data_IF_324982038621
#
_entry.id   IF_324982038621
#
_cell.length_a   1.000
_cell.length_b   1.000
_cell.length_c   1.000
_cell.angle_alpha   90.00
_cell.angle_beta   90.00
_cell.angle_gamma   90.00
#
_symmetry.space_group_name_H-M   'P 1'
#
loop_
_entity.id
_entity.type
_entity.pdbx_description
1 polymer ?
#
# COMPACT_ATOMS: atom_id res chain seq x y z
N UNK A 1 3.22 21.85 18.30
CA UNK A 1 4.34 22.33 17.02
C UNK A 1 4.92 21.10 16.35
N UNK A 2 5.78 20.46 17.18
CA UNK A 2 6.69 19.28 16.58
C UNK A 2 5.41 18.43 16.02
N UNK A 3 4.31 17.78 16.96
CA UNK A 3 3.50 16.83 16.36
C UNK A 3 2.58 17.11 15.43
N UNK A 4 2.46 18.44 15.37
CA UNK A 4 1.92 18.92 13.76
C UNK A 4 3.04 18.77 12.46
N UNK A 5 4.44 18.98 12.59
CA UNK A 5 4.86 18.86 11.63
C UNK A 5 5.76 17.29 11.27
N UNK A 6 5.36 16.57 12.08
CA UNK A 6 5.22 14.81 11.88
C UNK A 6 4.04 14.57 11.31
N UNK A 7 2.95 15.08 11.90
CA UNK A 7 1.36 14.62 11.08
C UNK A 7 1.84 15.31 9.68
N UNK A 8 1.79 15.94 9.53
CA UNK A 8 2.24 16.91 7.58
C UNK A 8 2.97 16.17 6.95
N UNK A 9 4.45 16.03 7.76
CA UNK A 9 5.04 15.18 6.77
C UNK A 9 4.82 13.56 6.42
N UNK A 10 4.01 12.93 7.51
CA UNK A 10 3.20 11.86 7.45
C UNK A 10 2.04 11.60 6.59
N UNK A 11 1.11 12.39 6.53
CA UNK A 11 -0.05 12.90 5.62
C UNK A 11 0.63 13.13 4.41
N UNK A 12 1.13 14.22 4.33
CA UNK A 12 1.59 14.49 2.79
C UNK A 12 2.71 13.43 2.12
N UNK A 13 3.93 14.15 1.83
CA UNK A 13 4.86 13.19 1.21
C UNK A 13 5.19 11.94 1.82
N UNK A 14 5.10 11.70 2.80
CA UNK A 14 5.28 9.98 3.29
C UNK A 14 4.14 9.40 2.55
N UNK A 15 3.19 9.31 3.77
CA UNK A 15 1.68 8.82 3.04
C UNK A 15 0.92 8.68 1.40
N UNK A 16 1.46 10.16 1.07
CA UNK A 16 0.94 10.86 -0.41
C UNK A 16 1.78 10.29 -1.50
N UNK A 17 2.99 9.95 -1.18
CA UNK A 17 3.66 9.74 -2.35
C UNK A 17 5.01 8.51 -2.09
N UNK A 18 5.66 9.19 -0.87
CA UNK A 18 6.86 7.84 -0.81
C UNK A 18 6.06 6.37 -0.89
N UNK A 19 5.07 5.93 0.06
CA UNK A 19 4.87 4.70 0.35
C UNK A 19 4.29 3.94 -0.94
N UNK A 20 3.26 4.89 -1.72
CA UNK A 20 2.82 4.26 -2.77
C UNK A 20 3.63 3.87 -3.68
N UNK A 21 4.99 4.97 -3.81
CA UNK A 21 5.90 4.75 -4.93
C UNK A 21 7.13 3.47 -4.34
N UNK A 22 7.18 3.18 -3.32
CA UNK A 22 8.06 2.13 -2.70
C UNK A 22 7.17 0.88 -2.86
N UNK A 23 5.62 0.78 -2.94
CA UNK A 23 5.18 -0.21 -2.94
C UNK A 23 5.15 -0.59 -4.40
N UNK A 24 5.27 0.27 -5.25
CA UNK A 24 5.05 -0.27 -6.42
C UNK A 24 6.58 -0.30 -7.37
N UNK A 25 7.32 0.11 -6.61
CA UNK A 25 8.83 0.10 -7.01
C UNK A 25 8.93 -1.69 -6.75
N UNK A 26 8.61 -2.24 -5.67
CA UNK A 26 9.15 -3.28 -4.67
C UNK A 26 8.13 -4.52 -5.73
N UNK A 27 7.24 -4.22 -5.84
CA UNK A 27 6.40 -4.74 -7.08
C UNK A 27 6.73 -5.23 -8.51
N UNK A 28 7.16 -3.72 -8.90
CA UNK A 28 8.11 -3.96 -10.20
C UNK A 28 9.25 -4.65 -10.02
N UNK A 29 10.57 -4.32 -9.16
CA UNK A 29 11.40 -5.36 -8.87
C UNK A 29 11.14 -6.65 -8.59
N UNK A 30 9.83 -7.00 -8.17
CA UNK A 30 9.70 -8.47 -8.08
C UNK A 30 9.05 -9.06 -9.44
N UNK A 31 8.76 -8.31 -9.89
CA UNK A 31 7.14 -9.45 -10.62
C UNK A 31 8.08 -8.26 -12.61
N UNK A 32 8.54 -7.68 -12.54
CA UNK A 32 9.24 -7.42 -13.52
C UNK A 32 8.43 -6.06 -14.19
N UNK A 33 8.07 -5.38 -15.35
CA UNK A 33 7.72 -4.69 -15.85
C UNK A 33 6.50 -4.89 -16.59
N UNK A 34 6.63 -6.10 -16.88
CA UNK A 34 4.91 -6.98 -17.87
C UNK A 34 4.02 -7.52 -16.82
N UNK A 35 3.43 -7.87 -17.46
CA UNK A 35 1.76 -8.39 -16.67
C UNK A 35 2.17 -9.58 -15.29
N UNK A 36 1.59 -9.39 -14.64
CA UNK A 36 1.60 -10.58 -13.25
C UNK A 36 1.90 -11.70 -13.68
N UNK A 37 1.32 -12.19 -14.94
CA UNK A 37 1.34 -13.65 -15.60
C UNK A 37 2.70 -13.84 -15.93
N UNK A 38 3.37 -12.59 -16.51
CA UNK A 38 4.75 -13.08 -17.15
C UNK A 38 5.68 -12.78 -15.62
N UNK A 39 5.44 -12.47 -14.88
CA UNK A 39 6.22 -12.62 -13.30
C UNK A 39 6.54 -13.84 -13.46
N UNK A 40 5.24 -14.25 -13.06
CA UNK A 40 4.90 -15.75 -12.28
C UNK A 40 5.74 -16.98 -13.42
N UNK A 41 5.60 -16.75 -14.92
CA UNK A 41 5.79 -17.62 -15.84
C UNK A 41 7.27 -18.32 -15.35
N UNK A 42 8.08 -18.10 -15.10
CA UNK A 42 9.14 -19.22 -14.58
C UNK A 42 9.27 -20.51 -13.40
N UNK A 43 8.34 -19.78 -12.76
CA UNK A 43 7.97 -20.80 -11.73
C UNK A 43 6.81 -21.64 -12.19
N UNK A 44 5.83 -20.95 -13.13
CA UNK A 44 4.77 -22.37 -13.96
C UNK A 44 5.89 -23.20 -14.58
N UNK A 45 6.37 -22.40 -15.32
CA UNK A 45 7.77 -23.45 -16.24
C UNK A 45 8.86 -24.84 -15.15
N UNK A 46 8.26 -24.40 -14.07
CA UNK A 46 9.08 -25.23 -13.42
C UNK A 46 7.48 -26.51 -12.38
N UNK A 47 6.78 -26.35 -12.82
CA UNK A 47 5.53 -26.96 -12.27
C UNK A 47 5.30 -26.14 -11.42
N UNK A 48 5.02 -25.44 -11.33
CA UNK A 48 4.20 -24.62 -10.46
C UNK A 48 2.86 -24.16 -10.48
N UNK A 49 1.90 -24.26 -9.97
CA UNK A 49 0.62 -23.61 -10.34
C UNK A 49 0.56 -22.52 -10.11
N UNK A 50 -0.07 -22.23 -11.47
CA UNK A 50 0.39 -20.92 -11.65
C UNK A 50 -0.10 -19.40 -10.92
N UNK A 51 -1.53 -19.54 -10.01
CA UNK A 51 -1.69 -18.82 -9.12
C UNK A 51 -1.56 -18.72 -7.82
N UNK A 52 -0.74 -19.68 -7.32
CA UNK A 52 -0.27 -20.21 -6.17
C UNK A 52 0.92 -19.52 -6.28
N UNK A 53 1.56 -19.70 -7.24
CA UNK A 53 2.96 -18.68 -7.82
C UNK A 53 2.39 -17.75 -7.49
N UNK A 54 1.74 -16.57 -8.04
CA UNK A 54 0.95 -15.63 -8.42
C UNK A 54 0.87 -14.82 -6.59
N UNK A 55 0.00 -15.79 -6.32
CA UNK A 55 -0.07 -15.16 -4.90
C UNK A 55 1.00 -15.25 -3.78
N UNK A 56 1.75 -16.34 -4.19
CA UNK A 56 3.30 -16.32 -3.15
C UNK A 56 4.06 -15.11 -4.04
N UNK A 57 4.38 -14.98 -4.80
CA UNK A 57 4.98 -13.58 -5.72
C UNK A 57 4.32 -12.46 -4.87
N UNK A 58 2.92 -12.15 -4.77
CA UNK A 58 2.35 -10.74 -3.95
C UNK A 58 2.68 -10.60 -2.26
N UNK A 59 2.50 -11.88 -2.23
CA UNK A 59 2.42 -12.45 -0.38
C UNK A 59 4.20 -11.75 -0.19
N UNK A 60 5.33 -12.55 -0.64
CA UNK A 60 6.48 -11.76 -1.04
C UNK A 60 6.72 -10.21 -0.96
N UNK A 61 6.60 -9.79 -1.64
CA UNK A 61 6.19 -8.59 -2.47
C UNK A 61 5.38 -7.56 -1.28
N UNK A 62 4.41 -7.70 -0.68
CA UNK A 62 3.46 -7.07 0.57
C UNK A 62 4.60 -7.23 1.39
N UNK A 63 5.41 -8.28 2.18
CA UNK A 63 6.19 -8.39 2.86
C UNK A 63 7.43 -7.45 3.16
N UNK A 64 7.95 -7.79 1.78
CA UNK A 64 8.99 -6.74 1.30
C UNK A 64 8.89 -5.28 1.71
N UNK A 65 7.61 -4.93 1.02
CA UNK A 65 6.68 -3.38 0.90
C UNK A 65 6.31 -3.06 2.33
N UNK A 66 5.87 -3.69 3.40
CA UNK A 66 5.47 -3.50 4.47
C UNK A 66 6.61 -3.21 4.94
N UNK A 67 8.11 -3.88 5.23
CA UNK A 67 8.81 -3.72 6.19
C UNK A 67 9.46 -1.90 5.53
N UNK A 68 9.54 -2.06 4.63
CA UNK A 68 9.93 -0.72 3.79
C UNK A 68 8.95 0.54 4.03
N UNK A 69 7.47 -0.07 4.08
CA UNK A 69 6.58 0.96 4.92
C UNK A 69 6.92 1.56 6.25
N UNK A 70 6.67 0.35 7.09
CA UNK A 70 7.03 0.69 8.41
C UNK A 70 8.59 1.74 8.43
N UNK A 71 9.15 1.32 8.09
CA UNK A 71 10.68 2.24 8.22
C UNK A 71 10.30 3.62 7.51
N UNK A 72 9.85 3.55 6.49
CA UNK A 72 9.62 4.58 5.63
C UNK A 72 8.85 5.84 6.96
N UNK A 73 7.87 5.20 7.45
CA UNK A 73 6.52 5.90 8.54
C UNK A 73 7.56 6.17 9.65
N UNK A 74 8.39 5.31 10.30
CA UNK A 74 8.70 5.47 11.53
C UNK A 74 9.76 6.52 11.70
N UNK A 75 10.88 6.51 10.31
CA UNK A 75 11.62 7.79 10.30
C UNK A 75 11.25 8.87 10.07
N UNK A 76 9.58 8.98 9.54
CA UNK A 76 9.21 10.32 9.24
C UNK A 76 8.38 10.70 10.23
N UNK A 77 8.01 9.81 11.40
CA UNK A 77 7.76 10.15 12.50
C UNK A 77 8.76 10.22 13.58
N UNK A 78 10.07 10.30 13.62
CA UNK A 78 10.89 10.71 14.45
C UNK A 78 11.63 12.26 14.00
N UNK A 79 11.65 11.68 12.49
CA UNK A 79 12.21 13.11 11.90
C UNK A 79 11.69 14.64 13.02
N UNK A 80 9.81 14.23 12.57
CA UNK A 80 9.05 15.51 12.64
C UNK A 80 8.75 15.50 14.23
N UNK A 81 9.63 14.64 15.13
CA UNK A 81 9.29 14.88 16.72
C UNK A 81 9.99 15.88 17.35
N UNK A 82 11.74 15.88 16.91
CA UNK A 82 12.64 16.23 17.67
C UNK A 82 13.66 15.52 18.17
N UNK A 83 14.03 16.24 19.83
CA UNK A 83 14.38 15.13 20.18
C UNK A 83 13.50 14.31 21.13
N UNK A 84 14.19 12.81 20.95
CA UNK A 84 13.35 11.74 21.15
C UNK A 84 13.05 11.32 22.57
N UNK A 85 11.59 11.40 22.76
CA UNK A 85 10.93 11.22 24.01
C UNK A 85 10.12 9.76 24.33
N UNK A 86 9.68 9.21 25.03
CA UNK A 86 8.47 8.28 25.00
C UNK A 86 7.51 8.63 23.97
N UNK A 87 6.72 9.94 24.40
CA UNK A 87 5.42 10.20 23.31
C UNK A 87 5.92 9.87 21.42
N UNK A 88 7.51 10.31 21.15
CA UNK A 88 7.53 10.17 20.15
C UNK A 88 8.06 8.40 19.40
N UNK A 89 8.55 7.96 20.55
CA UNK A 89 8.70 6.35 20.35
C UNK A 89 7.63 5.72 19.90
N UNK A 90 6.10 6.04 20.99
CA UNK A 90 4.67 5.86 20.57
C UNK A 90 4.53 5.97 19.18
N UNK A 91 4.27 7.30 19.14
CA UNK A 91 4.00 7.88 17.42
C UNK A 91 4.75 7.16 16.52
N UNK A 92 6.15 6.91 16.44
CA UNK A 92 6.81 5.88 15.67
C UNK A 92 6.43 4.70 15.44
N UNK A 93 5.89 4.11 16.47
CA UNK A 93 5.29 3.22 16.18
C UNK A 93 4.30 2.86 15.78
N UNK A 94 3.41 3.18 16.09
CA UNK A 94 2.03 3.89 15.94
C UNK A 94 2.24 4.24 14.19
N UNK A 95 2.59 4.92 13.82
CA UNK A 95 2.79 5.22 12.32
C UNK A 95 3.34 4.00 11.71
N UNK A 96 4.66 3.37 12.04
CA UNK A 96 5.01 2.39 11.80
C UNK A 96 4.19 0.73 10.94
N UNK A 97 3.35 0.55 12.00
CA UNK A 97 2.23 -0.40 11.86
C UNK A 97 1.61 -0.05 10.29
N UNK A 98 0.98 1.34 10.45
CA UNK A 98 0.14 2.23 9.96
C UNK A 98 0.55 1.59 8.36
N UNK A 99 2.12 2.38 8.39
CA UNK A 99 3.04 2.37 7.40
C UNK A 99 3.07 1.02 6.60
N UNK A 100 3.28 -0.07 7.53
CA UNK A 100 3.63 -1.63 6.51
C UNK A 100 2.09 -2.03 6.17
N UNK A 101 1.01 -1.88 6.78
CA UNK A 101 -0.33 -2.36 6.11
C UNK A 101 -0.73 -1.43 5.13
N UNK A 102 -0.91 -0.06 5.23
CA UNK A 102 -0.87 0.71 3.93
C UNK A 102 0.15 -0.08 2.67
N UNK A 103 1.50 -0.09 2.62
CA UNK A 103 2.12 -0.98 1.76
C UNK A 103 1.78 -2.15 1.43
N UNK A 104 1.51 -2.72 2.40
CA UNK A 104 1.20 -4.04 1.98
C UNK A 104 -0.30 -4.30 1.04
N UNK A 105 -1.54 -3.28 1.22
CA UNK A 105 -2.31 -3.17 0.64
C UNK A 105 -2.17 -2.55 -1.05
N UNK A 106 -0.93 -1.79 -0.47
CA UNK A 106 -1.14 -0.77 -2.37
C UNK A 106 0.07 -2.46 -2.71
N UNK A 107 0.98 -3.37 -2.57
CA UNK A 107 1.23 -3.70 -3.43
C UNK A 107 0.12 -4.80 -3.71
N UNK A 108 -0.88 -5.15 -3.29
CA UNK A 108 -2.10 -6.24 -3.83
C UNK A 108 -2.70 -5.27 -4.33
N UNK A 109 -2.82 -4.20 -4.53
CA UNK A 109 -3.51 -3.25 -5.23
C UNK A 109 -3.00 -3.11 -6.72
N UNK A 110 -1.33 -2.86 -6.83
CA UNK A 110 -0.62 -2.31 -7.99
C UNK A 110 -0.36 -4.16 -8.84
N UNK A 111 -0.54 -5.10 -7.98
CA UNK A 111 -0.83 -6.47 -8.15
C UNK A 111 -1.88 -6.44 -8.94
N UNK A 112 -3.65 -6.15 -8.70
CA UNK A 112 -4.42 -6.30 -9.13
C UNK A 112 -3.87 -5.29 -10.72
N UNK A 113 -3.65 -4.05 -10.53
CA UNK A 113 -3.39 -3.06 -11.62
C UNK A 113 -2.29 -3.73 -12.55
N UNK A 114 -1.21 -4.98 -12.09
CA UNK A 114 -0.60 -5.22 -13.39
C UNK A 114 -1.03 -6.37 -13.62
N UNK A 115 -2.28 -7.03 -13.53
CA UNK A 115 -3.60 -8.35 -14.18
C UNK A 115 -4.27 -7.12 -15.25
N UNK A 116 -4.24 -6.12 -15.72
CA UNK A 116 -4.96 -5.20 -16.45
C UNK A 116 -4.04 -4.42 -17.63
N UNK A 117 -4.28 -4.20 -19.26
CA UNK A 117 -3.56 -3.82 -19.98
C UNK A 117 -2.57 -4.76 -20.67
N UNK A 118 -1.91 -3.91 -21.55
CA UNK A 118 -0.83 -4.58 -21.83
C UNK A 118 0.19 -4.33 -21.24
N UNK A 119 1.26 -5.09 -21.14
CA UNK A 119 2.51 -4.67 -20.50
C UNK A 119 2.36 -4.61 -19.24
N UNK A 120 1.17 -4.94 -18.31
CA UNK A 120 0.89 -4.77 -16.80
C UNK A 120 0.56 -3.05 -17.15
N UNK A 121 0.23 -2.21 -17.75
CA UNK A 121 0.28 -0.73 -18.06
C UNK A 121 -0.69 -0.23 -16.70
N UNK A 122 -2.28 -1.16 -16.42
CA UNK A 122 -3.35 -0.83 -15.33
C UNK A 122 -2.41 -0.50 -13.99
N UNK A 123 -1.34 -0.63 -13.50
CA UNK A 123 -0.52 -0.33 -12.11
C UNK A 123 -0.60 0.76 -12.00
N UNK A 124 0.15 1.42 -13.45
CA UNK A 124 0.58 3.07 -13.67
C UNK A 124 -0.96 4.09 -13.45
N UNK A 125 -2.19 3.23 -14.18
CA UNK A 125 -3.07 3.94 -14.11
C UNK A 125 -3.77 3.56 -12.55
N UNK A 126 -3.56 2.67 -12.01
CA UNK A 126 -3.78 2.52 -10.71
C UNK A 126 -3.14 3.42 -9.42
N UNK A 127 -1.65 3.45 -9.53
CA UNK A 127 -1.08 4.75 -9.12
C UNK A 127 -1.25 6.16 -9.68
N UNK A 128 -1.61 6.27 -10.46
CA UNK A 128 -2.46 7.35 -11.02
C UNK A 128 -4.10 8.25 -10.20
N UNK A 129 -4.80 6.85 -10.14
CA UNK A 129 -6.19 7.29 -9.98
C UNK A 129 -6.46 7.34 -8.16
N UNK A 130 -5.19 6.21 -7.47
CA UNK A 130 -5.05 6.51 -5.98
C UNK A 130 -4.69 8.25 -5.94
N UNK A 131 -3.27 8.89 -7.14
CA UNK A 131 -3.00 10.04 -6.56
C UNK A 131 -4.02 11.16 -6.68
N UNK A 132 -5.01 10.56 -7.16
CA UNK A 132 -5.81 11.97 -7.64
C UNK A 132 -7.28 11.87 -6.78
N UNK A 133 -7.22 10.59 -6.78
CA UNK A 133 -9.01 10.22 -5.98
C UNK A 133 -8.38 9.84 -4.49
N UNK A 134 -7.46 9.24 -4.16
CA UNK A 134 -7.22 8.99 -2.71
C UNK A 134 -7.30 10.15 -1.51
N UNK A 135 -7.06 11.31 -2.20
CA UNK A 135 -6.96 12.12 -0.80
C UNK A 135 -8.64 13.13 -1.05
N UNK A 136 -9.29 12.77 -2.18
CA UNK A 136 -10.54 13.38 -1.91
C UNK A 136 -11.71 12.62 -0.68
N UNK A 137 -12.21 13.48 -0.04
CA UNK A 137 -13.23 13.53 0.75
C UNK A 137 -14.24 12.90 -0.06
N UNK A 138 -14.59 12.03 -0.96
CA UNK A 138 -15.61 11.09 -1.48
C UNK A 138 -15.62 10.03 -1.08
N UNK A 139 -16.84 9.33 -1.13
CA UNK A 139 -17.16 8.26 -0.86
C UNK A 139 -16.63 6.99 -1.56
N UNK A 140 -16.11 7.75 -3.13
CA UNK A 140 -15.16 6.78 -3.47
C UNK A 140 -13.98 6.36 -2.96
N UNK A 141 -13.73 7.31 -2.52
CA UNK A 141 -12.29 7.16 -1.53
C UNK A 141 -12.26 5.90 -1.09
N UNK A 142 -13.30 5.62 -0.31
CA UNK A 142 -12.82 4.02 0.73
C UNK A 142 -12.32 2.94 -0.57
N UNK A 143 -12.54 3.37 -1.73
CA UNK A 143 -12.01 2.11 -2.56
C UNK A 143 -9.98 2.16 -2.55
N UNK A 144 -9.80 3.10 -2.25
CA UNK A 144 -8.11 3.39 -2.47
C UNK A 144 -7.65 3.69 -0.95
N UNK A 145 -6.33 2.76 -0.90
CA UNK A 145 -5.65 2.49 0.40
C UNK A 145 -5.24 3.90 0.79
N UNK A 146 -5.04 5.01 0.02
CA UNK A 146 -4.49 6.30 0.87
C UNK A 146 -5.57 7.03 1.78
N UNK A 147 -7.04 6.73 1.32
CA UNK A 147 -8.23 7.58 2.06
C UNK A 147 -8.00 6.97 3.65
N UNK A 148 -8.55 5.29 3.52
CA UNK A 148 -8.26 4.65 5.20
C UNK A 148 -6.35 4.91 5.85
N UNK A 149 -5.68 5.00 5.23
CA UNK A 149 -3.93 5.53 5.74
C UNK A 149 -4.51 7.02 6.33
N UNK A 150 -4.75 7.80 5.48
CA UNK A 150 -5.01 8.91 5.43
C UNK A 150 -6.08 8.69 7.52
N UNK A 151 -7.12 8.71 7.41
CA UNK A 151 -7.94 8.28 8.29
C UNK A 151 -7.63 7.52 9.48
N UNK A 152 -6.40 6.85 9.44
CA UNK A 152 -5.51 5.98 10.17
C UNK A 152 -4.47 7.13 11.26
N UNK A 153 -4.14 8.09 10.37
CA UNK A 153 -3.08 8.88 10.72
C UNK A 153 -3.94 10.33 11.20
N UNK A 154 -5.01 9.94 11.83
CA UNK A 154 -5.98 11.34 12.44
C UNK A 154 -6.68 12.43 11.64
N UNK A 155 -7.02 11.85 10.08
CA UNK A 155 -7.62 12.38 9.33
C UNK A 155 -9.00 12.03 8.95
N UNK A 156 -10.32 12.35 9.49
CA UNK A 156 -11.51 11.66 10.00
C UNK A 156 -12.45 11.58 8.69
N UNK A 157 -12.07 12.99 7.86
CA UNK A 157 -12.74 13.63 6.99
C UNK A 157 -11.83 13.00 5.68
N UNK A 158 -10.89 12.32 5.31
CA UNK A 158 -10.70 11.44 4.46
C UNK A 158 -11.61 10.07 4.15
N UNK A 159 -12.13 9.30 4.83
CA UNK A 159 -13.36 8.83 4.89
C UNK A 159 -14.65 8.87 5.82
N UNK A 160 -15.25 9.96 5.48
CA UNK A 160 -16.35 10.27 6.66
C UNK A 160 -17.36 9.17 6.78
N UNK A 161 -17.77 9.27 8.26
CA UNK A 161 -18.14 8.49 9.39
C UNK A 161 -17.33 7.04 9.45
N UNK A 162 -16.56 6.76 9.07
CA UNK A 162 -15.28 6.01 9.22
C UNK A 162 -14.55 6.05 10.80
N UNK A 163 -14.84 4.86 11.68
CA UNK A 163 -13.29 4.61 12.64
C UNK A 163 -12.46 4.35 12.18
N UNK A 164 -10.95 5.02 12.93
CA UNK A 164 -9.87 4.17 12.80
C UNK A 164 -9.87 2.86 12.43
N UNK A 165 -10.51 2.01 13.30
CA UNK A 165 -10.68 0.37 13.29
C UNK A 165 -11.71 0.09 12.37
N UNK A 166 -12.63 0.84 11.76
CA UNK A 166 -13.34 0.53 10.50
C UNK A 166 -12.05 0.69 9.07
N UNK A 167 -11.18 1.96 9.64
CA UNK A 167 -10.19 1.57 8.34
C UNK A 167 -9.12 0.74 8.50
N UNK A 168 -8.59 0.32 9.70
CA UNK A 168 -8.17 -0.76 9.53
C UNK A 168 -8.65 -1.99 8.83
N UNK A 169 -9.88 -2.20 9.12
CA UNK A 169 -10.53 -3.27 8.87
C UNK A 169 -10.55 -3.10 7.26
N UNK A 170 -11.27 -2.09 6.81
CA UNK A 170 -11.16 -1.57 5.29
C UNK A 170 -10.14 -1.49 4.62
N UNK A 171 -8.72 -1.52 4.87
CA UNK A 171 -7.51 -1.50 4.36
C UNK A 171 -7.23 -3.75 3.90
N UNK A 172 -7.29 -4.08 5.30
CA UNK A 172 -7.18 -5.69 5.10
C UNK A 172 -8.05 -6.30 4.23
N UNK A 173 -9.66 -5.61 3.77
CA UNK A 173 -10.22 -6.25 3.64
C UNK A 173 -9.95 -6.10 1.70
N UNK A 174 -9.32 -4.77 1.68
CA UNK A 174 -9.08 -4.58 0.02
C UNK A 174 -8.00 -4.74 -0.29
N UNK A 175 -6.63 -5.07 0.88
CA UNK A 175 -6.02 -5.75 0.07
C UNK A 175 -6.20 -7.52 -0.23
N UNK A 176 -7.06 -7.73 0.69
CA UNK A 176 -7.68 -9.09 0.52
C UNK A 176 -8.55 -9.35 -1.64
N UNK A 177 -9.74 -8.35 -1.05
CA UNK A 177 -9.69 -8.18 -2.59
C UNK A 177 -8.89 -7.93 -3.71
N UNK A 178 -8.40 -6.99 -3.35
CA UNK A 178 -6.98 -7.25 -4.74
C UNK A 178 -6.35 -8.23 -4.97
N UNK A 179 -5.61 -8.87 -4.00
CA UNK A 179 -4.75 -10.35 -3.74
C UNK A 179 -6.24 -11.44 -4.80
N UNK A 180 -7.05 -11.60 -4.28
CA UNK A 180 -8.28 -12.68 -5.10
C UNK A 180 -8.34 -11.98 -6.67
N UNK A 181 -8.71 -10.81 -6.75
CA UNK A 181 -9.19 -10.44 -8.00
C UNK A 181 -7.41 -10.43 -8.94
N UNK A 182 -6.45 -10.30 -8.60
CA UNK A 182 -5.06 -10.46 -9.30
C UNK A 182 -4.94 -11.76 -9.35
N UNK A 183 -5.03 -13.11 -8.50
CA UNK A 183 -5.03 -14.21 -8.73
C UNK A 183 -6.14 -15.25 -9.85
N UNK A 184 -7.66 -14.59 -9.38
CA UNK A 184 -8.18 -15.00 -10.09
C UNK A 184 -8.12 -14.50 -11.83
N UNK A 185 -7.66 -13.68 -12.21
CA UNK A 185 -7.19 -13.07 -13.31
C UNK A 185 -5.74 -13.70 -13.60
N UNK A 186 -4.94 -14.40 -12.99
CA UNK A 186 -3.90 -15.27 -13.52
C UNK A 186 -4.58 -16.89 -14.40
N UNK A 187 -4.28 -16.73 -15.76
CA UNK A 187 -4.58 -18.28 -16.13
C UNK A 187 -4.22 -19.46 -15.52
N UNK A 188 -4.98 -20.69 -15.98
CA UNK A 188 -4.01 -21.60 -15.12
C UNK A 188 -2.95 -22.35 -16.42
#
# INVERSE_FOLDING_TARGET
>A
VVSDAASRALQGPGFGLALPIAAFAVLSCSLGRGRLEAGVSPAAALGAHRRLAALGALVGAAVVAAAIGALIACVTALAGHGPPSAASVSDALTSSWIGALTAACYTFYFGAGASFGAQGGGRVIALGLDLLIGPLATPVAVLFPRAHALNLLGRPEAVPGWSQAASTIGLVSLACFFALMAVRRTPD
#
